data_IF_887851600416
#
_entry.id   IF_887851600416
#
_cell.length_a   1.000
_cell.length_b   1.000
_cell.length_c   1.000
_cell.angle_alpha   90.00
_cell.angle_beta   90.00
_cell.angle_gamma   90.00
#
_symmetry.space_group_name_H-M   'P 1'
#
loop_
_entity.id
_entity.type
_entity.pdbx_description
1 polymer ?
#
# COMPACT_ATOMS: atom_id res chain seq x y z
N UNK A 1 -26.14 -1.24 -22.76
CA UNK A 1 -25.59 0.03 -21.37
C UNK A 1 -25.82 0.21 -20.12
N UNK A 2 -26.20 -1.15 -19.86
CA UNK A 2 -26.97 -1.54 -18.47
C UNK A 2 -25.93 -2.23 -17.39
N UNK A 3 -24.28 -2.63 -18.27
CA UNK A 3 -23.46 -3.32 -17.16
C UNK A 3 -22.43 -2.12 -16.41
N UNK A 4 -22.24 -0.70 -17.08
CA UNK A 4 -21.19 -0.03 -16.56
C UNK A 4 -21.64 0.28 -15.35
N UNK A 5 -22.46 0.76 -15.24
CA UNK A 5 -22.76 1.16 -13.47
C UNK A 5 -22.53 -0.22 -12.68
N UNK A 6 -22.90 -1.20 -12.93
CA UNK A 6 -22.70 -2.31 -11.78
C UNK A 6 -20.93 -2.23 -11.80
N UNK A 7 -20.24 -2.16 -12.46
CA UNK A 7 -18.53 -2.17 -12.36
C UNK A 7 -17.95 -1.22 -11.68
N UNK A 8 -18.80 -0.13 -12.03
CA UNK A 8 -18.19 1.18 -11.07
C UNK A 8 -18.66 0.86 -9.95
N UNK A 9 -19.63 0.36 -9.29
CA UNK A 9 -19.81 0.38 -7.58
C UNK A 9 -18.84 -1.03 -7.51
N UNK A 10 -18.47 -1.84 -8.26
CA UNK A 10 -17.35 -2.86 -7.39
C UNK A 10 -15.94 -2.27 -7.57
N UNK A 11 -15.90 -1.72 -8.36
CA UNK A 11 -14.63 -0.36 -8.22
C UNK A 11 -14.50 0.66 -7.06
N UNK A 12 -15.63 1.13 -6.89
CA UNK A 12 -15.45 1.81 -5.65
C UNK A 12 -15.90 0.97 -4.48
N UNK A 13 -16.39 0.02 -4.62
CA UNK A 13 -16.56 -1.14 -3.34
C UNK A 13 -15.09 -1.57 -2.90
N UNK A 14 -14.47 -1.66 -3.87
CA UNK A 14 -12.95 -2.38 -3.59
C UNK A 14 -12.27 -1.21 -3.03
N UNK A 15 -11.92 -0.04 -3.85
CA UNK A 15 -11.45 1.12 -3.66
C UNK A 15 -11.85 1.45 -1.72
N UNK A 16 -12.97 1.80 -1.54
CA UNK A 16 -13.66 1.85 -0.12
C UNK A 16 -12.68 0.44 1.00
N UNK A 17 -13.17 -0.55 0.20
CA UNK A 17 -12.22 -1.93 1.00
C UNK A 17 -10.41 -1.59 1.16
N UNK A 18 -9.97 -1.32 0.20
CA UNK A 18 -8.77 -0.98 0.25
C UNK A 18 -8.74 0.49 1.52
N UNK A 19 -8.93 1.27 1.51
CA UNK A 19 -9.12 2.83 2.37
C UNK A 19 -9.46 2.02 3.89
N UNK A 20 -10.41 1.48 3.99
CA UNK A 20 -10.44 0.85 5.23
C UNK A 20 -9.79 -0.22 5.93
N UNK A 21 -8.94 -1.27 4.59
CA UNK A 21 -7.59 -1.84 5.75
C UNK A 21 -6.71 -1.06 5.46
N UNK A 22 -6.20 -0.07 4.47
CA UNK A 22 -5.20 0.86 4.77
C UNK A 22 -5.02 1.68 6.40
N UNK A 23 -6.06 2.07 6.62
CA UNK A 23 -6.66 2.64 7.99
C UNK A 23 -6.33 1.40 9.04
N UNK A 24 -6.74 0.22 8.81
CA UNK A 24 -6.93 -0.50 10.17
C UNK A 24 -5.48 -1.24 10.13
N UNK A 25 -4.21 -1.19 8.65
CA UNK A 25 -2.81 -1.58 9.01
C UNK A 25 -1.92 -0.49 10.11
N UNK A 26 -2.88 1.15 9.39
CA UNK A 26 -2.49 1.81 10.45
C UNK A 26 -2.10 2.06 12.11
N UNK A 27 -3.44 1.07 12.28
CA UNK A 27 -3.37 1.13 14.20
C UNK A 27 -2.82 0.02 14.59
N UNK A 28 -2.35 -0.65 13.52
CA UNK A 28 -1.92 -1.91 14.12
C UNK A 28 -0.42 -1.91 14.33
N UNK A 29 0.34 -1.65 13.62
CA UNK A 29 1.85 -1.52 12.93
C UNK A 29 2.72 -0.36 14.13
N UNK A 30 3.40 -1.20 14.50
CA UNK A 30 4.62 -0.29 15.03
C UNK A 30 5.88 0.16 14.85
N UNK A 31 7.14 1.16 14.57
CA UNK A 31 8.27 1.16 14.36
C UNK A 31 9.28 0.96 15.42
N UNK A 32 10.11 0.32 15.13
CA UNK A 32 11.01 0.49 16.12
C UNK A 32 12.26 0.79 16.03
N UNK A 33 12.80 1.98 17.23
CA UNK A 33 13.53 3.12 16.98
C UNK A 33 14.25 2.78 17.90
N UNK A 34 15.92 2.71 18.02
CA UNK A 34 17.17 2.55 18.23
C UNK A 34 18.22 3.52 18.76
N UNK A 35 17.73 4.83 17.83
CA UNK A 35 18.70 5.96 18.70
C UNK A 35 18.18 7.54 18.33
N UNK A 36 18.33 8.70 18.79
CA UNK A 36 17.68 9.77 18.26
C UNK A 36 17.45 10.02 17.59
N UNK A 37 18.62 9.83 16.41
CA UNK A 37 18.46 10.31 15.04
C UNK A 37 17.72 9.74 14.06
N UNK A 38 17.37 8.31 14.66
CA UNK A 38 16.14 7.67 14.28
C UNK A 38 14.71 8.09 14.84
N UNK A 39 13.96 9.29 15.49
CA UNK A 39 13.32 9.93 15.69
C UNK A 39 12.72 10.71 14.38
N UNK A 40 13.11 11.35 13.88
CA UNK A 40 13.50 12.11 13.01
C UNK A 40 12.67 11.97 11.98
N UNK A 41 12.90 10.68 11.68
CA UNK A 41 12.31 9.93 10.36
C UNK A 41 11.46 8.29 10.83
N UNK A 42 10.52 8.35 11.28
CA UNK A 42 9.91 7.11 12.00
C UNK A 42 9.39 6.75 11.17
N UNK A 43 9.29 5.60 10.88
CA UNK A 43 8.83 4.82 9.10
C UNK A 43 7.68 4.15 10.30
N UNK A 44 6.40 4.51 10.01
CA UNK A 44 5.13 3.79 10.65
C UNK A 44 4.94 2.58 10.51
N UNK A 45 6.08 1.70 9.54
CA UNK A 45 6.02 0.31 9.21
C UNK A 45 4.75 0.08 8.46
N UNK A 46 3.95 0.55 7.95
CA UNK A 46 3.02 0.62 6.90
C UNK A 46 3.95 -0.03 5.78
N UNK A 47 3.69 -0.46 4.29
CA UNK A 47 3.80 -0.69 3.32
C UNK A 47 4.03 0.77 2.11
N UNK A 48 4.11 2.05 3.16
CA UNK A 48 4.08 3.45 2.52
C UNK A 48 5.38 3.83 3.11
N UNK A 49 6.29 3.66 2.28
CA UNK A 49 8.09 3.75 2.90
C UNK A 49 8.15 5.93 2.33
N UNK A 50 7.25 6.57 2.01
CA UNK A 50 6.57 7.91 1.60
C UNK A 50 6.33 8.72 3.02
N UNK A 51 5.70 7.68 4.10
CA UNK A 51 5.14 8.46 4.89
C UNK A 51 5.90 8.30 6.23
N UNK A 52 6.26 9.64 6.78
CA UNK A 52 7.05 9.28 8.06
C UNK A 52 6.53 10.80 9.57
N UNK A 53 7.35 10.45 10.35
CA UNK A 53 6.51 10.83 11.43
C UNK A 53 7.41 11.65 12.09
N UNK A 54 7.77 12.99 12.37
CA UNK A 54 8.69 13.17 13.30
C UNK A 54 8.35 13.14 14.89
N UNK A 55 9.17 12.48 14.93
CA UNK A 55 9.15 12.42 17.27
C UNK A 55 10.33 12.87 17.57
N UNK A 56 11.27 13.78 17.15
CA UNK A 56 12.45 14.31 17.29
C UNK A 56 12.05 14.97 18.94
N UNK A 57 10.91 15.80 19.28
CA UNK A 57 10.53 16.31 20.23
C UNK A 57 10.35 15.36 21.48
N UNK A 58 10.59 13.81 21.16
CA UNK A 58 10.56 12.81 22.39
C UNK A 58 12.18 12.50 23.03
N UNK A 59 12.05 12.80 24.36
CA UNK A 59 13.51 12.14 24.95
C UNK A 59 13.38 10.67 24.43
N UNK A 60 14.03 10.13 23.90
CA UNK A 60 14.44 8.65 23.39
C UNK A 60 14.66 7.98 24.94
N UNK A 61 14.37 6.50 25.34
CA UNK A 61 14.80 5.93 26.85
C UNK A 61 16.18 5.56 26.51
N UNK A 62 17.24 6.10 27.52
CA UNK A 62 18.28 5.81 27.64
C UNK A 62 18.95 4.28 27.37
N UNK A 63 19.24 3.65 25.96
CA UNK A 63 19.72 2.35 26.30
C UNK A 63 18.65 1.42 25.83
N UNK A 64 17.19 1.70 24.97
CA UNK A 64 16.15 0.79 25.26
C UNK A 64 15.45 1.11 23.51
N UNK A 65 15.60 0.49 22.73
CA UNK A 65 14.72 0.40 21.74
C UNK A 65 13.71 0.62 22.15
N UNK A 66 12.81 1.83 21.23
CA UNK A 66 11.40 1.68 21.60
C UNK A 66 10.35 1.72 20.47
N UNK A 67 9.69 0.92 20.41
CA UNK A 67 8.15 0.75 20.04
C UNK A 67 7.42 2.08 19.71
N UNK A 68 7.47 3.08 18.64
CA UNK A 68 6.80 3.98 18.36
C UNK A 68 5.16 3.78 17.33
N UNK A 69 3.94 3.85 17.96
CA UNK A 69 3.11 3.55 17.29
C UNK A 69 2.87 4.89 16.17
N UNK A 70 2.22 5.44 15.18
CA UNK A 70 1.55 5.88 14.65
C UNK A 70 0.61 6.83 15.78
N UNK A 71 0.73 8.19 15.64
CA UNK A 71 0.42 8.99 16.54
C UNK A 71 -0.41 10.22 15.70
N UNK A 72 -1.35 10.99 16.04
CA UNK A 72 -2.19 12.02 15.38
C UNK A 72 -1.17 13.03 14.80
N UNK A 73 -1.76 12.88 13.51
CA UNK A 73 -1.14 13.92 12.68
C UNK A 73 -0.78 15.42 13.95
N UNK A 74 -1.78 15.82 14.65
CA UNK A 74 -1.63 17.14 15.77
C UNK A 74 -0.78 16.48 16.70
N UNK A 75 -0.45 15.45 17.17
CA UNK A 75 0.89 15.36 18.00
C UNK A 75 1.81 15.23 17.15
N UNK A 76 2.10 14.59 16.22
CA UNK A 76 3.56 14.67 15.67
C UNK A 76 3.26 14.86 14.25
N UNK A 77 4.07 15.63 13.67
CA UNK A 77 4.30 16.47 11.74
C UNK A 77 4.65 15.13 11.23
N UNK A 78 3.16 14.94 9.84
CA UNK A 78 3.43 13.75 9.30
C UNK A 78 3.80 14.62 8.21
N UNK A 79 4.83 14.19 7.55
CA UNK A 79 6.18 14.24 6.53
C UNK A 79 5.73 13.17 5.11
N UNK A 80 5.09 13.88 3.79
CA UNK A 80 5.00 13.03 2.69
C UNK A 80 6.00 13.07 1.27
N UNK A 81 6.66 12.03 1.97
CA UNK A 81 7.70 11.83 0.53
C UNK A 81 6.98 11.88 -0.96
N UNK A 82 6.78 12.98 -1.45
CA UNK A 82 6.39 13.09 -2.81
C UNK A 82 6.67 11.76 -3.93
N UNK A 83 8.26 11.84 -3.87
CA UNK A 83 9.43 11.28 -4.31
C UNK A 83 9.43 9.94 -4.94
N UNK A 84 8.99 9.43 -3.63
CA UNK A 84 8.62 7.81 -3.16
C UNK A 84 7.59 7.55 -3.80
N UNK A 85 5.85 8.48 -3.13
CA UNK A 85 5.33 8.58 -3.68
C UNK A 85 4.91 8.06 -5.23
N UNK A 86 5.79 8.64 -5.90
CA UNK A 86 5.66 8.61 -7.43
C UNK A 86 6.25 7.21 -7.96
N UNK A 87 7.21 6.90 -7.55
CA UNK A 87 8.20 5.30 -7.46
C UNK A 87 7.47 4.65 -7.29
N UNK A 88 6.49 4.10 -6.13
CA UNK A 88 5.86 3.44 -5.45
C UNK A 88 4.31 3.31 -6.22
N UNK A 89 3.76 4.31 -6.48
CA UNK A 89 2.74 4.05 -7.31
C UNK A 89 3.59 3.84 -9.14
N UNK A 90 4.55 4.35 -9.84
CA UNK A 90 4.77 3.56 -10.87
C UNK A 90 4.76 1.94 -10.54
N UNK A 91 5.66 1.35 -9.87
CA UNK A 91 6.32 0.04 -9.56
C UNK A 91 4.68 -0.52 -9.45
N UNK A 92 3.56 -0.64 -8.78
CA UNK A 92 2.73 -0.86 -8.52
C UNK A 92 1.58 -0.80 -10.15
N UNK A 93 1.63 0.64 -10.92
CA UNK A 93 1.10 0.16 -12.43
C UNK A 93 1.69 -0.43 -13.40
N UNK A 94 2.62 -0.79 -13.10
CA UNK A 94 3.33 -1.86 -13.74
C UNK A 94 3.41 -2.78 -13.96
N UNK A 95 3.52 -3.15 -12.53
CA UNK A 95 2.39 -5.14 -11.93
C UNK A 95 1.91 -5.23 -12.10
N UNK A 96 0.36 -4.09 -11.93
CA UNK A 96 -1.15 -4.40 -12.61
C UNK A 96 -0.81 -4.57 -13.96
N UNK A 97 -0.29 -3.72 -14.99
CA UNK A 97 0.40 -3.99 -16.36
C UNK A 97 0.67 -5.77 -16.58
N UNK A 98 1.50 -5.86 -16.14
CA UNK A 98 2.15 -7.27 -16.33
C UNK A 98 1.14 -8.54 -16.02
N UNK A 99 0.68 -8.23 -14.97
CA UNK A 99 -0.45 -9.64 -14.09
C UNK A 99 -1.57 -9.65 -14.96
N UNK A 100 -2.07 -7.90 -15.95
CA UNK A 100 -3.24 -8.16 -16.44
C UNK A 100 -2.59 -8.76 -17.77
N UNK A 101 -1.81 -8.58 -18.41
CA UNK A 101 -1.43 -8.79 -19.40
C UNK A 101 -1.12 -10.65 -19.45
N UNK A 102 -0.49 -10.99 -18.56
CA UNK A 102 -0.32 -12.55 -18.13
C UNK A 102 -1.70 -13.10 -18.10
N UNK A 103 -2.91 -12.54 -17.84
CA UNK A 103 -4.04 -13.31 -17.78
C UNK A 103 -4.35 -13.20 -18.67
N UNK A 104 -4.66 -11.66 -19.05
CA UNK A 104 -5.18 -12.38 -21.25
C UNK A 104 -4.39 -13.15 -21.91
N UNK A 105 -3.43 -13.22 -21.39
CA UNK A 105 -2.05 -14.72 -22.46
C UNK A 105 -3.02 -16.07 -22.15
N UNK A 106 -3.04 -16.06 -20.26
CA UNK A 106 -3.50 -17.36 -20.13
C UNK A 106 -5.46 -17.88 -20.66
N UNK A 107 -5.92 -16.41 -20.14
CA UNK A 107 -7.49 -16.88 -20.53
C UNK A 107 -7.67 -17.07 -22.22
N UNK A 108 -6.75 -16.62 -23.00
CA UNK A 108 -6.62 -16.56 -24.80
C UNK A 108 -5.74 -18.25 -25.04
N UNK A 109 -5.25 -18.37 -24.25
CA UNK A 109 -4.43 -19.82 -24.18
C UNK A 109 -5.63 -20.54 -24.11
N UNK A 110 -6.29 -20.65 -23.13
CA UNK A 110 -7.41 -21.76 -22.52
C UNK A 110 -8.50 -21.53 -23.65
N UNK A 111 -8.89 -20.37 -24.25
CA UNK A 111 -10.13 -20.45 -25.42
C UNK A 111 -9.24 -21.24 -26.68
N UNK A 112 -8.26 -21.28 -26.56
CA UNK A 112 -8.14 -22.01 -28.06
C UNK A 112 -7.86 -23.44 -28.11
N UNK A 113 -7.70 -24.03 -26.69
CA UNK A 113 -7.28 -25.28 -26.38
C UNK A 113 -8.67 -25.76 -26.27
N UNK A 114 -9.94 -25.36 -25.67
CA UNK A 114 -11.35 -25.30 -25.51
C UNK A 114 -11.85 -25.50 -27.13
N UNK A 115 -11.80 -24.91 -28.30
CA UNK A 115 -11.92 -24.62 -29.52
C UNK A 115 -11.33 -25.44 -30.33
N UNK A 116 -10.18 -26.39 -30.00
CA UNK A 116 -9.24 -27.13 -30.67
C UNK A 116 -9.58 -28.82 -30.00
N UNK A 117 -10.22 -28.54 -29.32
CA UNK A 117 -11.07 -29.93 -28.46
C UNK A 117 -12.61 -29.95 -28.97
N UNK A 118 -13.03 -28.67 -29.00
CA UNK A 118 -14.51 -29.29 -30.04
C UNK A 118 -14.83 -29.35 -31.59
N UNK A 119 -13.48 -29.16 -31.97
CA UNK A 119 -12.95 -29.44 -33.52
C UNK A 119 -12.77 -30.93 -33.99
N UNK A 120 -12.09 -31.34 -32.96
CA UNK A 120 -11.78 -32.82 -33.04
C UNK A 120 -12.73 -33.92 -32.41
#
# INVERSE_FOLDING_TARGET
MRNSGRLVWKALAVAALACVLVVLGLLVDSSRVGTAGELADVRLGLPFEWVHQDHSSMDPPAGAALDLRFSLPQENPTHVSVGVFAVNLALASAAVVVVWSGLRRLVGRRGREVAVRVAA
#
